data_IF_822855345225
#
_entry.id   IF_822855345225
#
_cell.length_a   1.000
_cell.length_b   1.000
_cell.length_c   1.000
_cell.angle_alpha   90.00
_cell.angle_beta   90.00
_cell.angle_gamma   90.00
#
_symmetry.space_group_name_H-M   'P 1'
#
loop_
_entity.id
_entity.type
_entity.pdbx_description
1 polymer ?
#
# COMPACT_ATOMS: atom_id res chain seq x y z
N UNK A 1 -47.77 -0.87 -12.59
CA UNK A 1 -46.87 -1.37 -13.12
C UNK A 1 -45.12 -1.14 -12.21
N UNK A 2 -45.17 -1.76 -11.38
CA UNK A 2 -43.88 -1.65 -10.49
C UNK A 2 -42.59 -1.94 -11.49
N UNK A 3 -41.64 -0.81 -11.60
CA UNK A 3 -40.11 -0.78 -12.00
C UNK A 3 -39.90 -1.92 -11.23
N UNK A 4 -38.56 -2.82 -11.85
CA UNK A 4 -37.89 -4.00 -10.94
C UNK A 4 -36.41 -2.70 -10.30
N UNK A 5 -36.23 -3.18 -9.13
CA UNK A 5 -34.90 -2.04 -8.46
C UNK A 5 -34.00 -2.70 -8.92
N UNK A 6 -33.20 -1.57 -9.08
CA UNK A 6 -31.77 -1.68 -10.01
C UNK A 6 -30.84 -2.36 -9.08
N UNK A 7 -29.66 -3.38 -9.71
CA UNK A 7 -28.82 -4.18 -8.74
C UNK A 7 -27.96 -2.98 -8.03
N UNK A 8 -28.32 -2.65 -7.10
CA UNK A 8 -27.29 -1.83 -5.76
C UNK A 8 -25.74 -2.51 -5.84
N UNK A 9 -25.27 -3.42 -6.43
CA UNK A 9 -24.37 -4.48 -5.82
C UNK A 9 -23.05 -4.37 -6.03
N UNK A 10 -23.22 -3.34 -7.24
CA UNK A 10 -21.67 -3.79 -7.90
C UNK A 10 -20.59 -2.52 -7.33
N UNK A 11 -21.45 -1.37 -7.00
CA UNK A 11 -20.24 -0.16 -6.22
C UNK A 11 -19.93 -0.53 -5.29
N UNK A 12 -19.85 -1.42 -4.06
CA UNK A 12 -19.05 -1.46 -2.96
C UNK A 12 -17.88 -2.11 -3.29
N UNK A 13 -18.06 -3.20 -4.00
CA UNK A 13 -17.20 -4.03 -4.41
C UNK A 13 -15.77 -3.14 -5.18
N UNK A 14 -16.45 -2.42 -5.82
CA UNK A 14 -14.98 -1.56 -6.88
C UNK A 14 -14.69 -0.39 -5.67
N UNK A 15 -15.77 0.30 -4.79
CA UNK A 15 -14.93 1.29 -3.94
C UNK A 15 -13.64 0.41 -3.03
N UNK A 16 -14.15 -0.50 -2.35
CA UNK A 16 -13.29 -1.95 -1.66
C UNK A 16 -12.00 -2.15 -2.46
N UNK A 17 -12.11 -2.49 -3.81
CA UNK A 17 -10.93 -2.03 -4.53
C UNK A 17 -10.27 -1.31 -4.49
N UNK A 18 -10.57 0.24 -4.75
CA UNK A 18 -10.16 1.57 -5.13
C UNK A 18 -9.09 1.63 -3.75
N UNK A 19 -10.24 1.57 -2.72
CA UNK A 19 -9.16 1.91 -1.39
C UNK A 19 -8.10 0.72 -1.17
N UNK A 20 -8.54 -0.62 -1.45
CA UNK A 20 -7.32 -1.48 -1.29
C UNK A 20 -6.14 -0.89 -2.39
N UNK A 21 -6.56 -0.84 -3.86
CA UNK A 21 -5.23 -0.20 -4.41
C UNK A 21 -4.47 1.19 -4.36
N UNK A 22 -5.29 1.75 -3.74
CA UNK A 22 -4.58 3.32 -3.29
C UNK A 22 -4.27 2.91 -1.72
N UNK A 23 -4.70 2.44 -0.65
CA UNK A 23 -3.57 1.57 0.32
C UNK A 23 -2.28 1.11 -0.30
N UNK A 24 -1.95 -0.18 -1.26
CA UNK A 24 -0.49 -0.29 -1.86
C UNK A 24 0.19 0.83 -2.13
N UNK A 25 -0.54 1.76 -3.13
CA UNK A 25 0.47 2.19 -3.88
C UNK A 25 1.03 3.38 -3.15
N UNK A 26 0.08 3.81 -1.84
CA UNK A 26 0.40 4.61 -0.25
C UNK A 26 1.60 3.98 -0.10
N UNK A 27 1.93 2.30 0.18
CA UNK A 27 2.79 1.30 0.76
C UNK A 27 4.15 1.97 0.02
N UNK A 28 3.94 1.78 -1.53
CA UNK A 28 4.96 1.78 -2.49
C UNK A 28 5.78 2.78 -2.31
N UNK A 29 4.93 3.60 -2.28
CA UNK A 29 5.82 5.21 -2.64
C UNK A 29 6.27 5.87 -1.05
N UNK A 30 5.70 5.36 -0.11
CA UNK A 30 6.64 5.40 1.47
C UNK A 30 7.71 4.83 1.59
N UNK A 31 7.56 3.71 0.65
CA UNK A 31 8.95 2.76 0.68
C UNK A 31 9.71 3.10 -0.31
N UNK A 32 9.89 3.80 -1.52
CA UNK A 32 10.39 4.55 -2.47
C UNK A 32 11.06 5.72 -2.05
N UNK A 33 10.34 6.62 -1.32
CA UNK A 33 11.03 7.62 -0.85
C UNK A 33 11.73 7.45 0.35
N UNK A 34 11.54 6.63 1.23
CA UNK A 34 12.66 6.51 2.20
C UNK A 34 13.83 5.11 1.64
N UNK A 35 13.70 4.42 0.63
CA UNK A 35 14.78 4.15 0.23
C UNK A 35 16.24 5.14 -0.34
N UNK A 36 15.22 6.34 -0.99
CA UNK A 36 15.74 7.48 -1.73
C UNK A 36 16.30 8.01 -0.81
N UNK A 37 15.81 8.49 0.19
CA UNK A 37 16.23 9.46 1.46
C UNK A 37 17.72 8.58 2.34
N UNK A 38 17.35 7.15 2.42
CA UNK A 38 18.23 6.74 3.15
C UNK A 38 19.78 6.70 2.09
N UNK A 39 19.44 5.94 0.83
CA UNK A 39 20.44 6.56 -0.42
C UNK A 39 21.36 7.51 -0.28
N UNK A 40 20.62 8.57 -0.09
CA UNK A 40 21.15 10.02 0.09
C UNK A 40 21.79 10.08 1.39
N UNK A 41 21.61 9.76 2.49
CA UNK A 41 22.10 10.10 3.51
C UNK A 41 23.18 9.11 3.81
N UNK A 42 23.37 7.84 3.25
CA UNK A 42 24.55 6.81 3.05
C UNK A 42 25.65 8.01 2.37
N UNK A 43 25.37 8.32 1.27
CA UNK A 43 26.29 9.21 0.62
C UNK A 43 26.36 10.34 0.84
N UNK A 44 26.14 11.07 2.03
CA UNK A 44 26.18 12.12 3.05
C UNK A 44 27.17 11.52 4.19
N UNK A 45 27.37 10.26 4.92
CA UNK A 45 28.16 9.88 5.93
C UNK A 45 26.64 9.54 7.14
N UNK A 46 25.70 10.08 6.73
CA UNK A 46 24.75 10.12 7.33
C UNK A 46 23.95 8.64 8.23
N UNK A 47 24.71 7.74 8.61
CA UNK A 47 24.88 6.87 8.98
C UNK A 47 23.05 6.20 9.87
N UNK A 48 23.11 7.18 10.43
CA UNK A 48 22.16 7.09 11.62
C UNK A 48 20.76 7.06 11.19
N UNK A 49 20.90 8.04 10.46
CA UNK A 49 19.66 8.68 9.28
C UNK A 49 19.16 7.68 8.32
N UNK A 50 19.96 7.37 7.80
CA UNK A 50 20.11 6.40 6.92
C UNK A 50 19.24 4.79 7.12
N UNK A 51 19.57 4.31 8.81
CA UNK A 51 19.10 3.69 9.15
C UNK A 51 17.75 3.32 9.65
N UNK A 52 17.63 4.94 10.11
CA UNK A 52 16.10 5.21 10.20
C UNK A 52 14.90 4.73 8.72
N UNK A 53 15.42 5.61 7.90
CA UNK A 53 15.09 5.55 6.57
C UNK A 53 15.00 3.94 6.18
N UNK A 54 15.57 3.02 6.40
CA UNK A 54 15.93 2.20 5.54
C UNK A 54 14.61 0.82 7.06
N UNK A 55 14.79 1.41 8.50
CA UNK A 55 13.59 0.85 9.06
C UNK A 55 12.04 1.08 8.45
N UNK A 56 12.03 2.39 8.08
CA UNK A 56 10.81 2.72 7.64
C UNK A 56 10.63 1.77 6.16
N UNK A 57 11.21 1.98 5.28
CA UNK A 57 11.48 0.86 4.13
C UNK A 57 10.76 -0.29 4.00
N UNK A 58 11.27 -1.06 5.02
CA UNK A 58 10.84 -2.46 5.65
C UNK A 58 9.32 -2.45 6.22
N UNK A 59 9.18 -1.49 7.19
CA UNK A 59 7.86 -1.56 7.85
C UNK A 59 7.06 -1.44 6.78
N UNK A 60 7.11 -0.43 5.75
CA UNK A 60 6.24 -0.51 4.34
C UNK A 60 6.12 -1.23 3.81
N UNK A 61 7.34 -2.01 2.88
CA UNK A 61 6.90 -3.43 2.36
C UNK A 61 6.41 -4.21 3.60
N UNK A 62 6.28 -4.33 4.91
CA UNK A 62 5.90 -5.10 5.85
C UNK A 62 4.08 -4.84 5.28
N UNK A 63 3.56 -3.69 5.36
CA UNK A 63 2.16 -3.10 5.59
C UNK A 63 1.73 -3.71 3.75
N UNK A 64 2.41 -3.23 3.25
CA UNK A 64 2.22 -3.73 1.69
C UNK A 64 1.78 -4.98 1.35
N UNK A 65 2.76 -5.75 1.99
CA UNK A 65 3.18 -7.75 1.92
C UNK A 65 0.92 -7.51 2.95
N UNK A 66 1.16 -7.08 3.78
CA UNK A 66 -0.01 -7.64 4.36
C UNK A 66 -1.31 -7.44 3.78
N UNK A 67 -1.46 -6.05 2.61
CA UNK A 67 -2.11 -6.03 1.97
C UNK A 67 -2.19 -6.63 0.74
N UNK A 68 -1.45 -7.13 0.03
CA UNK A 68 -1.43 -8.00 -0.93
C UNK A 68 -2.30 -9.79 -0.55
N UNK A 69 -1.53 -10.00 0.61
CA UNK A 69 -2.44 -11.23 1.28
C UNK A 69 -3.61 -11.29 1.60
N UNK A 70 -4.40 -9.58 2.25
CA UNK A 70 -5.56 -9.71 2.23
C UNK A 70 -6.63 -9.76 1.47
N UNK A 71 -5.90 -9.35 0.12
CA UNK A 71 -6.69 -8.99 -1.15
C UNK A 71 -6.63 -10.69 -1.59
N UNK A 72 -5.72 -11.34 -1.31
CA UNK A 72 -5.75 -12.99 -1.94
C UNK A 72 -6.48 -14.12 -0.75
N UNK A 73 -7.82 -13.84 -0.22
CA UNK A 73 -8.33 -14.38 0.29
C UNK A 73 -8.80 -15.70 -0.47
N UNK A 74 -9.27 -17.06 0.05
CA UNK A 74 -9.09 -17.83 -0.76
C UNK A 74 -10.21 -17.71 -2.14
N UNK A 75 -9.63 -17.89 -2.64
CA UNK A 75 -10.37 -18.27 -3.92
C UNK A 75 -11.37 -19.76 -3.98
N UNK A 76 -12.39 -19.68 -3.43
CA UNK A 76 -13.60 -20.63 -3.33
C UNK A 76 -13.30 -21.83 -4.62
#
# INVERSE_FOLDING_TARGET
MSAPPTPCVDTDAAAANSRWMHGVRNELNTAMMAAAAARRLLQNGSDAEALENIRRTEAACQRCAQLLLRSAGPSD
#
